data_IF_380101598121
#
_entry.id   IF_380101598121
#
_cell.length_a   1.000
_cell.length_b   1.000
_cell.length_c   1.000
_cell.angle_alpha   90.00
_cell.angle_beta   90.00
_cell.angle_gamma   90.00
#
_symmetry.space_group_name_H-M   'P 1'
#
loop_
_entity.id
_entity.type
_entity.pdbx_description
1 polymer ?
#
# COMPACT_ATOMS: atom_id res chain seq x y z
N UNK A 1 10.28 -9.76 6.50
CA UNK A 1 9.60 -9.71 5.83
C UNK A 1 9.49 -9.09 4.77
N UNK A 2 8.10 -9.39 3.83
CA UNK A 2 8.04 -8.76 2.46
C UNK A 2 7.85 -7.09 2.87
N UNK A 3 7.26 -6.28 2.08
CA UNK A 3 6.29 -4.67 2.42
C UNK A 3 6.36 -4.28 0.99
N UNK A 4 5.91 -3.26 0.91
CA UNK A 4 5.34 -2.20 -0.26
C UNK A 4 4.60 -2.69 -1.30
N UNK A 5 4.36 -2.87 -2.39
CA UNK A 5 3.48 -3.54 -3.84
C UNK A 5 3.64 -4.86 -3.60
N UNK A 6 4.97 -5.69 -3.73
CA UNK A 6 5.22 -6.96 -3.78
C UNK A 6 4.28 -8.04 -2.13
N UNK A 7 4.74 -6.98 -1.44
CA UNK A 7 3.41 -7.16 -0.20
C UNK A 7 2.17 -7.51 -0.62
N UNK A 8 1.43 -6.59 -0.78
CA UNK A 8 0.22 -6.57 -1.59
C UNK A 8 -0.59 -7.63 -2.23
N UNK A 9 0.52 -7.60 -3.52
CA UNK A 9 0.39 -8.72 -4.45
C UNK A 9 0.41 -10.11 -4.06
N UNK A 10 1.25 -10.31 -3.10
CA UNK A 10 1.43 -11.44 -2.39
C UNK A 10 0.59 -12.16 -1.77
N UNK A 11 -0.30 -10.88 -0.77
CA UNK A 11 -1.49 -11.12 -0.16
C UNK A 11 -2.64 -11.55 -1.11
N UNK A 12 -2.69 -10.40 -2.01
CA UNK A 12 -3.68 -10.96 -3.69
C UNK A 12 -3.87 -12.49 -3.79
N UNK A 13 -2.44 -13.19 -4.13
CA UNK A 13 -2.08 -14.38 -4.50
C UNK A 13 -2.94 -15.28 -3.16
N UNK A 14 -2.73 -15.03 -1.98
CA UNK A 14 -3.47 -15.70 -0.76
C UNK A 14 -4.44 -15.42 -0.36
N UNK A 15 -5.19 -14.58 -0.84
CA UNK A 15 -6.78 -14.10 -1.17
C UNK A 15 -7.36 -15.27 -2.42
N UNK A 16 -6.95 -15.06 -3.46
CA UNK A 16 -6.93 -16.14 -4.48
C UNK A 16 -7.02 -17.29 -4.55
N UNK A 17 -6.38 -18.05 -3.74
CA UNK A 17 -6.29 -18.85 -3.10
C UNK A 17 -6.67 -19.80 -1.83
N UNK A 18 -7.66 -19.05 -1.49
CA UNK A 18 -8.40 -18.79 -0.35
C UNK A 18 -7.70 -18.91 0.99
N UNK A 19 -6.45 -18.30 0.80
CA UNK A 19 -5.84 -18.60 2.75
C UNK A 19 -6.80 -18.22 3.60
N UNK A 20 -6.93 -18.70 4.60
CA UNK A 20 -8.23 -18.51 5.74
C UNK A 20 -7.37 -17.47 7.04
N UNK A 21 -6.01 -17.35 7.07
CA UNK A 21 -5.17 -16.62 7.89
C UNK A 21 -4.24 -15.47 7.44
N UNK A 22 -4.77 -14.69 6.74
CA UNK A 22 -4.25 -13.45 5.87
C UNK A 22 -3.53 -12.26 7.06
N UNK A 23 -4.67 -12.63 8.22
CA UNK A 23 -4.42 -11.62 8.90
C UNK A 23 -2.91 -11.96 10.29
N UNK A 24 -3.11 -13.17 10.12
CA UNK A 24 -2.15 -13.86 11.16
C UNK A 24 -0.80 -13.52 11.04
N UNK A 25 -0.30 -13.63 10.07
CA UNK A 25 1.07 -12.81 9.77
C UNK A 25 1.10 -12.68 8.20
N UNK A 26 1.93 -11.48 7.95
CA UNK A 26 2.17 -10.96 6.65
C UNK A 26 3.02 -11.70 5.69
N UNK A 27 3.51 -11.87 4.41
CA UNK A 27 4.44 -12.42 3.72
C UNK A 27 5.78 -12.28 4.24
N UNK A 28 6.16 -13.30 4.44
CA UNK A 28 7.86 -13.41 5.07
C UNK A 28 8.27 -14.64 4.35
N UNK A 29 9.76 -14.59 4.76
CA UNK A 29 10.55 -16.14 4.79
C UNK A 29 11.21 -15.90 6.25
N UNK A 30 10.98 -17.50 6.92
CA UNK A 30 11.10 -17.46 8.15
C UNK A 30 12.63 -18.25 8.08
N UNK A 31 13.60 -17.46 8.90
CA UNK A 31 14.90 -18.11 9.44
C UNK A 31 14.91 -19.23 10.17
N UNK A 32 14.08 -18.72 11.42
CA UNK A 32 14.40 -19.44 12.84
C UNK A 32 12.23 -19.80 13.11
N UNK A 33 12.50 -20.49 13.25
CA UNK A 33 11.10 -20.96 13.82
C UNK A 33 10.77 -20.79 14.91
N UNK A 34 9.57 -20.40 15.02
CA UNK A 34 8.89 -20.06 16.85
C UNK A 34 9.69 -20.78 17.70
N UNK A 35 9.82 -19.93 18.63
CA UNK A 35 10.73 -20.35 19.88
C UNK A 35 10.12 -19.85 21.07
N UNK A 36 9.80 -20.21 22.37
CA UNK A 36 9.54 -20.01 23.52
C UNK A 36 10.87 -19.11 24.36
N UNK A 37 10.70 -17.83 24.78
CA UNK A 37 11.55 -16.69 24.85
C UNK A 37 11.20 -16.11 26.18
N UNK A 38 11.52 -16.63 27.40
CA UNK A 38 11.51 -15.41 28.14
C UNK A 38 11.57 -14.02 28.25
N UNK A 39 10.47 -13.45 29.25
CA UNK A 39 10.58 -12.29 29.37
C UNK A 39 12.38 -11.46 29.49
N UNK A 40 13.23 -11.66 30.09
CA UNK A 40 14.56 -11.68 31.18
C UNK A 40 15.18 -12.27 29.77
N UNK A 41 14.71 -13.12 28.89
CA UNK A 41 16.12 -13.43 27.83
C UNK A 41 15.91 -12.38 26.45
N UNK A 42 15.10 -11.63 26.69
CA UNK A 42 14.51 -10.82 24.94
C UNK A 42 15.71 -9.76 24.90
N UNK A 43 16.27 -9.32 25.52
CA UNK A 43 17.63 -8.71 25.15
C UNK A 43 18.51 -9.18 24.71
N UNK A 44 18.96 -10.69 25.03
CA UNK A 44 20.19 -11.42 24.70
C UNK A 44 19.60 -11.81 23.69
N UNK A 45 18.22 -12.11 22.74
CA UNK A 45 18.06 -12.15 21.33
C UNK A 45 18.14 -11.35 20.94
N UNK A 46 17.74 -9.74 21.33
CA UNK A 46 17.84 -8.41 20.33
C UNK A 46 19.39 -8.54 19.98
N UNK A 47 19.81 -8.89 20.71
CA UNK A 47 21.74 -8.67 20.67
C UNK A 47 22.30 -9.37 19.87
N UNK A 48 21.82 -10.49 20.12
CA UNK A 48 22.24 -12.08 19.07
C UNK A 48 21.60 -11.74 17.68
N UNK A 49 20.55 -10.82 17.39
CA UNK A 49 19.96 -10.02 16.29
C UNK A 49 20.73 -9.39 15.77
N UNK A 50 21.24 -8.18 16.55
CA UNK A 50 21.74 -7.45 15.91
C UNK A 50 23.23 -7.60 15.40
N UNK A 51 23.78 -8.79 16.47
CA UNK A 51 25.26 -9.18 15.84
C UNK A 51 25.00 -10.18 14.47
N UNK A 52 24.11 -10.68 14.38
CA UNK A 52 23.97 -11.50 13.01
C UNK A 52 23.58 -10.51 11.59
N UNK A 53 22.68 -9.79 12.04
CA UNK A 53 22.57 -9.06 10.53
C UNK A 53 23.71 -7.55 10.34
N UNK A 54 24.31 -7.47 11.42
CA UNK A 54 25.54 -6.04 11.30
C UNK A 54 26.66 -6.98 10.69
N UNK A 55 26.51 -8.55 10.53
CA UNK A 55 27.69 -9.22 9.57
C UNK A 55 26.92 -9.62 8.67
N UNK A 56 25.84 -9.32 7.78
CA UNK A 56 25.12 -9.46 6.63
C UNK A 56 25.07 -8.89 6.08
N UNK A 57 25.42 -9.01 4.52
CA UNK A 57 24.38 -7.43 3.28
C UNK A 57 23.38 -8.09 3.03
N UNK A 58 22.56 -7.02 2.79
CA UNK A 58 21.19 -7.13 1.94
C UNK A 58 21.28 -8.43 1.43
N UNK A 59 20.05 -9.13 1.29
CA UNK A 59 19.96 -10.47 0.49
C UNK A 59 19.30 -10.26 -0.79
N UNK A 60 19.43 -10.46 -2.17
CA UNK A 60 18.64 -10.49 -3.10
C UNK A 60 18.35 -12.15 -3.50
N UNK A 61 17.06 -11.91 -4.08
CA UNK A 61 15.67 -13.28 -3.82
C UNK A 61 15.45 -12.86 -5.36
N UNK A 62 14.93 -14.48 -5.39
CA UNK A 62 13.92 -14.25 -6.61
C UNK A 62 12.64 -15.28 -5.93
N UNK A 63 11.52 -15.25 -6.04
CA UNK A 63 10.21 -15.78 -5.18
C UNK A 63 9.62 -16.63 -6.56
N UNK A 64 9.60 -17.41 -6.33
CA UNK A 64 8.82 -18.51 -7.25
C UNK A 64 9.57 -19.74 -8.22
N UNK A 65 9.34 -20.75 -8.85
CA UNK A 65 7.86 -21.05 -9.07
C UNK A 65 7.06 -21.62 -7.73
N UNK A 66 5.76 -21.64 -7.69
CA UNK A 66 4.87 -22.55 -7.24
C UNK A 66 5.56 -24.03 -6.59
N UNK A 67 5.48 -23.95 -5.20
CA UNK A 67 6.14 -25.29 -5.11
C UNK A 67 5.25 -25.54 -3.51
N UNK A 68 5.33 -27.15 -3.39
CA UNK A 68 4.41 -27.73 -2.16
C UNK A 68 5.70 -28.64 -1.20
N UNK A 69 5.25 -28.82 0.06
CA UNK A 69 5.47 -29.90 1.07
C UNK A 69 4.73 -31.05 0.66
N UNK A 70 3.91 -31.10 0.16
CA UNK A 70 2.72 -32.32 -0.63
C UNK A 70 4.35 -33.80 -0.63
N UNK A 71 3.92 -34.79 -0.24
CA UNK A 71 2.48 -35.31 0.48
C UNK A 71 2.77 -34.70 2.03
N UNK A 72 3.81 -34.38 2.76
CA UNK A 72 4.48 -34.56 3.82
C UNK A 72 3.34 -33.51 4.29
N UNK A 73 3.16 -32.31 3.88
CA UNK A 73 2.49 -31.19 4.52
C UNK A 73 1.60 -30.17 3.30
N UNK A 74 0.27 -29.91 3.78
CA UNK A 74 -0.36 -29.38 2.85
C UNK A 74 0.04 -27.41 2.54
N UNK A 75 1.04 -27.90 2.65
CA UNK A 75 1.62 -26.43 2.55
C UNK A 75 2.04 -25.83 0.58
N UNK A 76 1.45 -24.85 0.61
CA UNK A 76 1.83 -23.98 -0.86
C UNK A 76 2.41 -22.86 -0.79
N UNK A 77 3.62 -22.62 -1.50
CA UNK A 77 4.73 -21.60 -1.15
C UNK A 77 5.05 -21.16 -2.79
N UNK A 78 5.93 -19.96 -2.46
CA UNK A 78 7.00 -19.30 -3.86
C UNK A 78 8.08 -19.81 -3.27
N UNK A 79 8.88 -20.78 -3.91
CA UNK A 79 9.91 -21.18 -3.66
C UNK A 79 11.45 -20.24 -4.32
N UNK A 80 12.26 -20.06 -2.22
CA UNK A 80 13.25 -19.17 -2.72
C UNK A 80 14.51 -19.27 -3.26
N UNK A 81 14.95 -18.70 -4.84
CA UNK A 81 16.39 -18.98 -4.70
C UNK A 81 17.07 -17.73 -4.92
N UNK A 82 18.28 -17.54 -5.37
CA UNK A 82 18.74 -16.28 -5.77
C UNK A 82 20.27 -16.44 -4.66
N UNK A 83 20.55 -15.46 -3.60
CA UNK A 83 21.59 -15.36 -2.57
C UNK A 83 21.13 -16.45 -1.30
N UNK A 84 21.35 -17.68 -1.28
CA UNK A 84 20.55 -18.64 -0.44
C UNK A 84 21.74 -19.20 0.68
N UNK A 85 23.11 -18.73 0.25
CA UNK A 85 24.58 -19.18 1.06
C UNK A 85 24.24 -17.96 2.05
N UNK A 86 24.16 -16.76 1.61
CA UNK A 86 23.85 -15.40 2.61
C UNK A 86 22.83 -15.81 3.53
N UNK A 87 22.05 -16.44 3.27
CA UNK A 87 20.75 -16.39 4.08
C UNK A 87 20.96 -17.59 4.95
N UNK A 88 21.68 -18.22 4.26
CA UNK A 88 22.40 -19.85 5.17
C UNK A 88 23.06 -19.39 6.15
N UNK A 89 24.32 -18.74 5.73
CA UNK A 89 25.20 -18.13 6.90
C UNK A 89 24.33 -17.37 7.75
N UNK A 90 23.38 -16.36 8.11
CA UNK A 90 22.42 -15.44 8.35
C UNK A 90 21.64 -16.34 9.29
N UNK A 91 21.46 -17.34 8.63
CA UNK A 91 20.32 -18.16 9.75
C UNK A 91 21.14 -19.09 10.74
N UNK A 92 22.35 -19.33 10.27
CA UNK A 92 23.06 -20.04 11.54
C UNK A 92 23.70 -19.35 12.20
N UNK A 93 23.92 -17.90 12.12
CA UNK A 93 24.19 -16.89 12.99
C UNK A 93 23.13 -16.54 14.35
N UNK A 94 22.08 -16.54 13.56
CA UNK A 94 21.10 -16.23 14.42
C UNK A 94 20.90 -17.08 15.55
N UNK A 95 20.78 -18.92 15.08
CA UNK A 95 20.75 -20.10 15.31
C UNK A 95 21.47 -20.22 16.31
N UNK A 96 22.56 -19.31 16.49
CA UNK A 96 23.58 -20.06 17.69
C UNK A 96 23.49 -19.70 18.87
N UNK A 97 22.62 -18.27 19.33
CA UNK A 97 22.55 -17.67 20.56
C UNK A 97 20.96 -18.83 20.86
N UNK A 98 19.99 -17.37 21.90
CA UNK A 98 19.16 -17.76 22.46
C UNK A 98 17.67 -18.43 21.89
N UNK A 99 17.98 -18.29 20.50
CA UNK A 99 17.49 -18.76 19.34
C UNK A 99 17.83 -19.79 19.06
N UNK A 100 18.48 -20.51 19.85
CA UNK A 100 19.02 -21.95 19.39
C UNK A 100 17.52 -23.12 19.24
N UNK A 101 17.60 -23.42 17.43
CA UNK A 101 16.65 -24.42 17.47
C UNK A 101 17.08 -25.99 18.71
N UNK A 102 15.40 -26.17 19.27
CA UNK A 102 15.43 -27.26 19.56
C UNK A 102 16.53 -28.87 18.79
N UNK A 103 17.42 -29.76 19.07
CA UNK A 103 17.84 -30.79 18.59
C UNK A 103 17.28 -31.60 17.71
N UNK A 104 15.85 -31.67 17.72
CA UNK A 104 14.84 -32.57 17.04
C UNK A 104 14.79 -31.74 15.85
N UNK A 105 14.50 -30.45 15.65
CA UNK A 105 14.46 -29.63 14.82
C UNK A 105 15.33 -28.96 14.22
N UNK A 106 17.08 -29.34 14.24
CA UNK A 106 18.00 -28.67 13.57
C UNK A 106 18.38 -29.37 12.24
N UNK A 107 18.28 -31.20 12.74
CA UNK A 107 18.35 -32.09 11.73
C UNK A 107 17.52 -31.57 10.40
N UNK A 108 16.26 -30.89 10.42
CA UNK A 108 16.01 -30.89 8.95
C UNK A 108 16.26 -29.85 8.78
N UNK A 109 17.05 -29.97 6.81
CA UNK A 109 17.01 -29.39 5.51
C UNK A 109 16.30 -28.27 5.60
N UNK A 110 17.08 -26.61 5.70
CA UNK A 110 16.20 -25.62 5.68
C UNK A 110 16.29 -25.03 3.61
N UNK A 111 14.51 -24.91 3.78
CA UNK A 111 14.48 -24.69 2.45
C UNK A 111 13.79 -23.17 3.00
N UNK A 112 14.72 -22.30 2.21
CA UNK A 112 14.06 -20.87 1.92
C UNK A 112 12.96 -20.99 1.04
N UNK A 113 11.25 -20.49 1.80
CA UNK A 113 10.28 -20.47 1.20
C UNK A 113 9.39 -19.38 1.62
N UNK A 114 8.39 -18.84 0.59
CA UNK A 114 7.41 -17.89 0.95
C UNK A 114 5.57 -18.81 0.53
N UNK A 115 5.46 -18.70 2.05
CA UNK A 115 4.00 -19.34 2.29
C UNK A 115 3.22 -18.74 1.52
N UNK A 116 2.26 -19.40 0.94
CA UNK A 116 0.98 -18.87 0.38
C UNK A 116 -0.05 -19.28 1.25
N UNK A 117 -0.13 -20.61 1.50
CA UNK A 117 -1.24 -21.10 1.83
C UNK A 117 -0.48 -22.04 2.91
N UNK A 118 -0.89 -22.64 4.17
CA UNK A 118 -0.86 -23.56 5.17
C UNK A 118 -1.54 -24.55 4.80
N UNK A 119 -3.09 -24.81 4.76
CA UNK A 119 -3.46 -25.90 4.47
C UNK A 119 -4.47 -26.16 3.35
N UNK A 120 -3.74 -25.94 2.16
CA UNK A 120 -4.37 -26.33 0.95
C UNK A 120 -4.95 -26.94 0.36
N UNK A 121 -6.17 -27.19 0.30
CA UNK A 121 -6.79 -28.63 -0.09
C UNK A 121 -5.82 -29.90 -1.52
N UNK A 122 -5.78 -31.00 -1.04
CA UNK A 122 -5.13 -31.38 -1.92
C UNK A 122 -5.83 -31.19 -3.49
N UNK A 123 -7.35 -31.33 -3.79
CA UNK A 123 -8.00 -30.82 -4.87
C UNK A 123 -7.58 -30.12 -5.48
N UNK A 124 -7.57 -29.13 -4.74
CA UNK A 124 -6.77 -27.66 -5.33
C UNK A 124 -5.60 -27.30 -5.84
N UNK A 125 -4.39 -27.94 -5.46
CA UNK A 125 -3.21 -28.08 -5.55
C UNK A 125 -2.94 -27.87 -7.51
N UNK A 126 -3.35 -28.80 -8.21
CA UNK A 126 -3.07 -29.11 -9.24
C UNK A 126 -3.38 -27.96 -10.16
N UNK A 127 -4.67 -26.94 -9.76
CA UNK A 127 -5.02 -26.15 -10.31
C UNK A 127 -4.03 -24.64 -9.81
N UNK A 128 -3.91 -24.50 -8.89
CA UNK A 128 -2.99 -23.44 -8.47
C UNK A 128 -1.46 -23.31 -8.74
N UNK A 129 -1.09 -25.25 -8.93
CA UNK A 129 0.32 -24.88 -9.29
C UNK A 129 0.39 -24.36 -11.17
N UNK A 130 -0.77 -24.62 -11.64
CA UNK A 130 -1.07 -24.54 -13.16
C UNK A 130 -1.24 -23.24 -13.25
N UNK A 131 -2.17 -22.83 -12.55
CA UNK A 131 -2.30 -21.17 -12.72
C UNK A 131 -1.08 -20.15 -12.41
N UNK A 132 0.21 -20.52 -11.55
CA UNK A 132 0.87 -19.68 -11.25
C UNK A 132 2.16 -20.41 -11.77
N UNK A 133 2.26 -21.10 -12.55
CA UNK A 133 3.43 -21.47 -13.05
C UNK A 133 4.44 -20.48 -13.24
N UNK A 134 4.11 -19.79 -14.22
CA UNK A 134 5.29 -18.69 -14.69
C UNK A 134 5.41 -17.93 -13.51
N UNK A 135 4.91 -17.70 -12.61
CA UNK A 135 5.32 -16.32 -11.14
C UNK A 135 6.77 -16.42 -10.73
N UNK A 136 6.87 -15.34 -11.04
CA UNK A 136 8.19 -15.09 -10.48
C UNK A 136 8.06 -13.45 -10.44
N UNK A 137 9.15 -13.15 -8.76
CA UNK A 137 8.98 -11.89 -8.55
C UNK A 137 10.52 -11.98 -8.06
N UNK A 138 11.30 -10.21 -7.44
CA UNK A 138 12.58 -10.25 -6.99
C UNK A 138 11.95 -9.77 -6.02
N UNK A 139 12.84 -9.62 -4.79
CA UNK A 139 12.81 -9.17 -3.82
C UNK A 139 14.24 -8.60 -3.57
N UNK A 140 14.60 -7.80 -2.25
CA UNK A 140 15.74 -7.95 -1.49
C UNK A 140 15.57 -7.38 -0.05
N UNK A 141 15.65 -8.43 0.70
CA UNK A 141 15.69 -8.52 1.81
C UNK A 141 16.80 -7.44 2.58
N UNK A 142 16.41 -6.52 3.31
CA UNK A 142 16.98 -5.49 3.73
C UNK A 142 17.10 -5.39 5.29
N UNK A 143 16.20 -6.13 6.04
CA UNK A 143 16.72 -6.42 7.39
C UNK A 143 15.71 -7.82 8.01
N UNK A 144 16.12 -8.20 9.15
CA UNK A 144 15.79 -9.61 9.60
C UNK A 144 14.54 -8.92 10.69
N UNK A 145 12.98 -9.47 10.94
CA UNK A 145 12.28 -9.04 11.56
C UNK A 145 12.20 -9.87 12.79
N UNK A 146 11.77 -9.77 14.13
CA UNK A 146 11.48 -10.30 15.22
C UNK A 146 10.17 -9.99 15.44
N UNK A 147 9.54 -11.11 15.55
CA UNK A 147 7.66 -11.42 15.18
C UNK A 147 7.45 -11.85 17.31
N UNK A 148 6.60 -11.15 17.51
CA UNK A 148 6.33 -11.83 18.77
C UNK A 148 4.58 -12.20 17.99
N UNK A 149 4.21 -13.44 19.17
CA UNK A 149 2.89 -13.85 19.24
C UNK A 149 1.91 -13.38 20.28
N UNK A 150 0.75 -12.73 19.60
CA UNK A 150 -0.04 -11.66 20.59
C UNK A 150 -0.63 -13.13 21.18
N UNK A 151 -1.56 -12.20 22.04
CA UNK A 151 -3.22 -13.45 22.68
C UNK A 151 -4.22 -14.25 22.01
N UNK A 152 -4.03 -13.36 20.56
CA UNK A 152 -4.86 -14.08 19.55
C UNK A 152 -4.04 -14.95 18.57
N UNK A 153 -3.21 -14.80 18.88
CA UNK A 153 -2.36 -15.98 17.79
C UNK A 153 -1.91 -15.20 16.35
N UNK A 154 -1.61 -14.02 16.59
CA UNK A 154 -1.74 -13.33 15.28
C UNK A 154 0.16 -12.75 15.45
N UNK A 155 0.93 -12.38 14.86
CA UNK A 155 2.69 -12.51 14.93
C UNK A 155 2.94 -10.69 14.39
N UNK A 156 2.98 -10.06 15.43
CA UNK A 156 3.26 -8.60 15.23
C UNK A 156 4.90 -8.44 15.39
N UNK A 157 5.11 -7.12 14.22
CA UNK A 157 7.10 -7.28 14.41
C UNK A 157 7.48 -6.40 16.17
N UNK A 158 8.04 -7.08 16.59
CA UNK A 158 8.55 -6.68 18.07
C UNK A 158 10.05 -6.00 17.69
N UNK A 159 10.40 -5.91 16.74
CA UNK A 159 11.87 -5.65 16.29
C UNK A 159 12.42 -5.41 14.95
N UNK A 160 13.11 -4.86 14.54
CA UNK A 160 13.87 -4.80 13.26
C UNK A 160 15.50 -4.43 13.19
N UNK A 161 15.78 -5.43 12.75
CA UNK A 161 17.97 -5.37 12.40
C UNK A 161 18.10 -5.20 11.42
N UNK A 162 18.70 -3.76 11.30
CA UNK A 162 19.29 -3.85 9.68
C UNK A 162 20.10 -4.57 8.98
N UNK A 163 20.79 -5.32 7.84
CA UNK A 163 21.37 -5.83 7.79
C UNK A 163 22.34 -5.22 7.13
N UNK A 164 23.88 -5.71 7.22
CA UNK A 164 25.14 -4.73 7.55
C UNK A 164 24.75 -3.74 8.46
N UNK A 165 24.08 -2.95 9.12
CA UNK A 165 24.17 -1.97 10.04
C UNK A 165 24.16 -2.87 12.11
N UNK A 166 24.55 -2.76 12.56
CA UNK A 166 24.83 -3.02 13.94
C UNK A 166 23.82 -2.64 14.94
N UNK A 167 22.56 -2.60 14.43
CA UNK A 167 21.43 -1.53 14.95
C UNK A 167 20.17 -2.26 14.90
N UNK A 168 18.94 -2.19 16.00
CA UNK A 168 17.75 -2.92 15.98
C UNK A 168 17.29 -1.50 16.32
N UNK A 169 16.17 -1.13 15.67
CA UNK A 169 14.99 -0.64 16.03
C UNK A 169 13.84 -1.04 16.62
N UNK A 170 13.23 -0.86 17.39
CA UNK A 170 12.17 -0.93 18.13
C UNK A 170 12.53 -1.62 19.68
N UNK A 171 11.72 -2.88 20.77
CA UNK A 171 11.95 -3.05 21.56
C UNK A 171 13.39 -2.66 22.08
N UNK A 172 14.20 -2.59 22.92
CA UNK A 172 15.77 -2.67 23.81
C UNK A 172 16.95 -2.27 22.85
N UNK A 173 16.78 -1.09 22.06
CA UNK A 173 17.97 -1.34 21.14
C UNK A 173 18.26 0.26 20.85
N UNK A 174 17.14 0.82 20.68
CA UNK A 174 17.42 2.27 20.49
C UNK A 174 16.53 2.75 21.46
N UNK A 175 16.88 4.19 21.99
CA UNK A 175 16.24 5.02 22.87
C UNK A 175 15.85 6.12 21.80
N UNK A 176 14.55 5.72 21.52
CA UNK A 176 13.90 6.92 20.35
C UNK A 176 12.86 7.46 21.26
N UNK A 177 12.99 8.92 21.22
CA UNK A 177 11.99 9.70 21.80
C UNK A 177 10.68 10.08 20.93
N UNK A 178 10.02 9.01 21.48
CA UNK A 178 8.42 10.16 20.60
C UNK A 178 8.15 11.00 21.20
N UNK A 179 7.47 12.08 20.65
CA UNK A 179 7.03 13.55 21.13
C UNK A 179 5.76 13.28 20.16
N UNK A 180 5.02 14.11 21.03
CA UNK A 180 3.37 14.21 20.08
C UNK A 180 3.79 15.79 20.12
N UNK A 181 3.55 17.00 18.67
CA UNK A 181 3.58 18.07 18.51
C UNK A 181 2.57 18.76 17.75
N UNK A 182 1.57 19.73 18.00
CA UNK A 182 0.60 20.56 17.40
C UNK A 182 0.73 20.97 16.35
N UNK A 183 2.19 21.40 16.22
CA UNK A 183 3.28 21.82 14.66
C UNK A 183 4.58 21.36 15.20
N UNK A 184 4.86 21.11 14.07
CA UNK A 184 6.65 20.57 14.21
C UNK A 184 7.68 22.19 13.87
N UNK A 185 8.32 22.30 14.90
CA UNK A 185 9.66 23.36 14.70
C UNK A 185 9.80 23.86 13.08
N UNK A 186 10.26 24.62 13.17
CA UNK A 186 11.04 24.84 11.86
C UNK A 186 11.50 24.27 11.16
N UNK A 187 12.61 23.65 12.00
CA UNK A 187 13.84 23.14 11.68
C UNK A 187 13.55 21.44 11.45
N UNK A 188 12.28 20.72 11.88
CA UNK A 188 12.00 19.45 12.06
C UNK A 188 11.15 19.58 10.54
N UNK A 189 10.46 20.59 10.45
CA UNK A 189 9.92 21.29 9.21
C UNK A 189 10.56 20.92 8.09
N UNK A 190 11.55 21.58 8.04
CA UNK A 190 12.36 21.36 7.18
C UNK A 190 13.59 20.39 6.69
N UNK A 191 13.66 19.61 7.89
CA UNK A 191 14.17 18.64 7.47
C UNK A 191 13.41 16.93 6.63
N UNK A 192 11.96 17.28 7.85
CA UNK A 192 11.01 15.98 6.97
C UNK A 192 10.92 17.11 5.52
N UNK A 193 10.70 17.90 5.20
CA UNK A 193 10.64 18.03 3.36
C UNK A 193 11.73 18.15 2.71
N UNK A 194 13.08 17.72 3.05
CA UNK A 194 14.38 17.68 2.45
C UNK A 194 14.03 15.84 2.61
N UNK A 195 14.13 15.55 3.47
CA UNK A 195 13.80 14.21 3.64
C UNK A 195 13.12 13.35 2.73
N UNK A 196 11.63 14.05 2.42
CA UNK A 196 10.39 13.46 1.56
C UNK A 196 10.95 13.78 0.37
N UNK A 197 11.71 14.81 -0.02
CA UNK A 197 12.45 15.28 -1.44
C UNK A 197 13.16 14.16 -1.43
N UNK A 198 13.94 14.20 -1.27
CA UNK A 198 15.01 12.22 -1.55
C UNK A 198 14.33 11.48 -1.36
N UNK A 199 13.35 11.15 -0.63
CA UNK A 199 12.97 9.63 -1.12
C UNK A 199 12.14 9.47 -2.60
N UNK A 200 11.25 10.73 -2.98
CA UNK A 200 10.81 11.29 -4.23
C UNK A 200 11.32 11.41 -5.31
N UNK A 201 12.75 11.57 -5.14
CA UNK A 201 13.80 11.86 -5.82
C UNK A 201 14.04 10.34 -6.43
N UNK A 202 14.14 9.72 -5.84
CA UNK A 202 15.16 8.05 -5.36
C UNK A 202 13.62 7.19 -6.20
N UNK A 203 12.51 7.22 -6.32
CA UNK A 203 11.48 6.61 -6.40
C UNK A 203 10.99 7.25 -7.72
N UNK A 204 10.54 8.38 -8.06
CA UNK A 204 10.32 9.03 -9.14
C UNK A 204 10.45 9.84 -10.12
N UNK A 205 12.27 9.91 -9.93
CA UNK A 205 13.44 10.83 -10.39
C UNK A 205 12.63 12.44 -10.20
N UNK A 206 13.27 13.33 -11.01
CA UNK A 206 12.99 14.82 -10.97
C UNK A 206 11.93 14.81 -11.48
N UNK A 207 11.23 14.51 -11.53
CA UNK A 207 9.78 14.73 -12.41
C UNK A 207 8.79 15.45 -11.28
N UNK A 208 8.57 15.25 -10.32
CA UNK A 208 7.40 15.71 -9.24
C UNK A 208 7.55 17.35 -9.45
N UNK A 209 6.56 17.54 -9.82
CA UNK A 209 5.98 18.99 -9.79
C UNK A 209 5.86 19.59 -8.43
N UNK A 210 6.30 20.66 -7.94
CA UNK A 210 5.72 21.36 -6.59
C UNK A 210 4.36 21.57 -6.37
N UNK A 211 3.82 21.28 -5.47
CA UNK A 211 2.13 21.67 -5.23
C UNK A 211 2.20 23.24 -5.39
N UNK A 212 1.02 23.46 -6.03
CA UNK A 212 0.72 24.80 -6.21
C UNK A 212 -0.71 25.76 -5.72
N UNK A 213 -0.94 26.17 -4.99
CA UNK A 213 -2.35 26.35 -4.93
C UNK A 213 -2.47 27.81 -5.50
N UNK A 214 -3.67 27.35 -5.98
CA UNK A 214 -4.56 28.75 -6.44
C UNK A 214 -6.00 29.12 -5.72
N UNK A 215 -6.39 30.76 -6.14
CA UNK A 215 -7.97 30.83 -5.32
C UNK A 215 -8.81 31.99 -6.44
N UNK A 216 -10.24 31.65 -6.39
CA UNK A 216 -10.57 32.39 -7.29
C UNK A 216 -11.58 33.26 -6.44
N UNK A 217 -11.67 34.51 -6.38
CA UNK A 217 -12.72 35.50 -5.78
C UNK A 217 -13.52 36.05 -6.64
N UNK A 218 -14.94 35.62 -6.73
CA UNK A 218 -16.22 36.47 -7.25
C UNK A 218 -16.57 38.02 -6.55
N UNK A 219 -16.46 38.92 -7.00
CA UNK A 219 -17.10 39.98 -6.22
C UNK A 219 -17.79 40.69 -7.10
N UNK A 220 -19.04 41.43 -5.83
CA UNK A 220 -20.17 42.62 -6.67
C UNK A 220 -19.88 43.65 -5.91
N UNK A 221 -19.74 44.65 -6.55
CA UNK A 221 -19.62 46.02 -6.04
C UNK A 221 -18.75 46.15 -5.30
N UNK A 222 -16.98 45.74 -5.84
CA UNK A 222 -15.67 45.67 -4.97
C UNK A 222 -16.37 44.70 -3.42
N UNK A 223 -17.43 44.10 -3.29
CA UNK A 223 -17.53 42.81 -1.82
C UNK A 223 -17.49 41.16 -2.61
N UNK A 224 -16.56 40.89 -1.45
CA UNK A 224 -16.04 39.32 -2.23
C UNK A 224 -18.07 38.71 -1.76
N UNK A 225 -18.63 37.94 -2.54
CA UNK A 225 -19.57 37.11 -3.23
C UNK A 225 -19.83 35.68 -3.05
N UNK A 226 -18.30 35.27 -3.88
CA UNK A 226 -17.81 33.52 -3.73
C UNK A 226 -16.37 33.71 -3.55
N UNK A 227 -16.44 32.20 -3.33
CA UNK A 227 -14.44 31.91 -3.12
C UNK A 227 -14.34 30.69 -3.80
N UNK A 228 -13.33 30.25 -4.39
CA UNK A 228 -12.39 28.80 -4.93
C UNK A 228 -11.32 28.57 -4.71
N UNK A 229 -10.95 27.67 -4.00
CA UNK A 229 -9.54 27.53 -3.99
C UNK A 229 -9.15 26.10 -4.29
N UNK A 230 -7.58 25.61 -4.78
CA UNK A 230 -7.71 24.23 -5.12
C UNK A 230 -6.07 24.30 -5.37
N UNK A 231 -5.37 23.24 -5.53
CA UNK A 231 -4.53 22.97 -5.69
C UNK A 231 -3.79 21.85 -7.04
N UNK A 232 -2.88 22.34 -7.68
CA UNK A 232 -2.33 21.46 -8.74
C UNK A 232 -1.34 20.35 -8.38
N UNK A 233 -1.69 19.28 -8.20
CA UNK A 233 -0.62 17.91 -8.20
C UNK A 233 -0.41 17.13 -9.03
N UNK A 234 0.75 17.48 -9.98
CA UNK A 234 1.24 16.57 -11.38
C UNK A 234 -0.28 16.70 -12.57
N UNK A 235 -0.82 15.78 -13.02
CA UNK A 235 -1.96 16.53 -14.04
C UNK A 235 -3.35 16.37 -13.52
N UNK A 236 -3.22 16.73 -11.93
CA UNK A 236 -5.08 16.84 -11.09
C UNK A 236 -4.71 17.96 -10.24
N UNK A 237 -5.97 18.77 -10.92
CA UNK A 237 -6.74 20.27 -10.31
C UNK A 237 -7.14 19.44 -9.11
N UNK A 238 -7.28 19.38 -8.06
CA UNK A 238 -7.64 19.40 -6.50
C UNK A 238 -8.50 20.05 -6.14
N UNK A 239 -9.89 20.60 -5.62
CA UNK A 239 -10.70 21.76 -5.34
C UNK A 239 -10.50 21.63 -3.62
N UNK A 240 -10.17 22.61 -3.17
CA UNK A 240 -10.18 22.73 -1.74
C UNK A 240 -11.90 22.98 -1.19
N UNK A 241 -11.93 24.17 -1.41
CA UNK A 241 -13.07 24.91 -1.00
C UNK A 241 -13.95 25.53 -2.61
N UNK A 242 -15.46 25.53 -2.19
CA UNK A 242 -15.67 26.28 -3.13
C UNK A 242 -17.23 26.33 -2.04
N UNK A 243 -17.49 28.70 -2.11
CA UNK A 243 -18.45 28.85 -1.47
C UNK A 243 -18.94 29.80 -1.72
N UNK A 244 -20.66 30.02 -1.78
CA UNK A 244 -21.44 31.49 -2.43
C UNK A 244 -22.07 32.08 -1.26
N UNK A 245 -21.73 33.10 -1.13
CA UNK A 245 -22.50 33.72 0.27
C UNK A 245 -24.36 33.20 -0.19
N UNK A 246 -25.49 33.23 0.96
CA UNK A 246 -26.68 32.31 1.17
C UNK A 246 -26.62 33.36 -0.28
N UNK A 247 -27.45 34.67 -0.31
CA UNK A 247 -28.04 35.75 -1.01
C UNK A 247 -27.66 36.01 -2.85
N UNK A 248 -26.18 34.85 -2.99
CA UNK A 248 -25.91 34.74 -4.53
C UNK A 248 -26.08 33.12 -5.00
N UNK A 249 -26.36 32.26 -3.97
CA UNK A 249 -26.91 30.92 -4.37
C UNK A 249 -27.89 31.33 -5.74
N UNK A 250 -27.65 30.39 -6.29
CA UNK A 250 -28.52 29.70 -7.54
C UNK A 250 -28.57 30.90 -8.77
N UNK A 251 -27.51 31.87 -8.49
CA UNK A 251 -27.53 32.69 -9.45
C UNK A 251 -26.07 32.62 -10.43
N UNK A 252 -25.76 31.46 -10.44
CA UNK A 252 -24.41 30.97 -11.26
C UNK A 252 -23.30 31.23 -11.24
N UNK A 253 -22.90 31.58 -9.71
CA UNK A 253 -21.82 32.28 -9.28
C UNK A 253 -20.35 31.00 -8.85
N UNK A 254 -21.58 29.79 -8.14
CA UNK A 254 -20.50 28.77 -8.19
C UNK A 254 -20.26 28.18 -9.43
N UNK A 255 -21.04 27.99 -9.79
CA UNK A 255 -20.62 27.47 -11.80
C UNK A 255 -19.86 28.21 -12.45
N UNK A 256 -19.85 29.47 -11.87
CA UNK A 256 -18.85 30.48 -12.34
C UNK A 256 -17.48 30.58 -11.93
N UNK A 257 -17.04 30.21 -11.41
CA UNK A 257 -15.49 29.47 -10.26
C UNK A 257 -15.49 28.60 -10.45
N UNK A 258 -16.80 27.81 -10.65
CA UNK A 258 -15.83 25.92 -10.99
C UNK A 258 -15.27 26.23 -12.42
N UNK A 259 -15.54 26.42 -13.39
CA UNK A 259 -15.82 26.88 -14.62
C UNK A 259 -14.24 27.03 -14.57
N UNK A 260 -14.01 28.53 -14.07
CA UNK A 260 -12.44 29.60 -13.35
C UNK A 260 -11.51 28.23 -13.20
N UNK A 261 -11.41 27.38 -12.37
CA UNK A 261 -10.80 26.67 -11.39
C UNK A 261 -10.32 25.34 -12.73
N UNK A 262 -11.33 24.93 -13.45
CA UNK A 262 -10.95 23.95 -14.79
C UNK A 262 -10.52 24.34 -15.49
N UNK A 263 -10.86 25.72 -16.18
CA UNK A 263 -9.98 26.45 -17.00
C UNK A 263 -8.81 26.71 -16.43
N UNK A 264 -8.02 26.80 -15.77
CA UNK A 264 -7.08 26.91 -14.70
C UNK A 264 -5.95 25.68 -15.09
N UNK A 265 -6.42 24.87 -14.48
CA UNK A 265 -6.78 22.99 -14.20
C UNK A 265 -5.90 23.16 -16.02
N UNK A 266 -7.20 23.12 -17.47
CA UNK A 266 -6.76 22.66 -17.98
C UNK A 266 -5.23 23.94 -18.98
N UNK A 267 -5.25 25.35 -18.71
CA UNK A 267 -4.17 25.74 -18.70
C UNK A 267 -2.96 25.27 -18.61
N UNK A 268 -2.26 24.50 -16.92
CA UNK A 268 -1.81 24.50 -16.28
C UNK A 268 -1.48 22.34 -16.92
N UNK A 269 -2.15 22.26 -17.78
CA UNK A 269 -1.65 20.91 -18.42
C UNK A 269 -2.33 19.38 -17.33
N UNK A 270 -3.72 20.15 -16.95
CA UNK A 270 -4.19 19.05 -16.01
C UNK A 270 -5.19 18.40 -16.95
N UNK A 271 -5.78 16.96 -16.79
CA UNK A 271 -6.33 15.95 -17.60
C UNK A 271 -7.34 15.77 -16.49
N UNK A 272 -7.84 16.37 -15.24
CA UNK A 272 -8.22 15.62 -14.12
C UNK A 272 -8.81 16.51 -12.83
N UNK A 273 -9.69 17.19 -12.50
CA UNK A 273 -10.33 17.41 -11.49
C UNK A 273 -10.49 16.39 -10.67
N UNK A 274 -10.23 16.78 -9.13
CA UNK A 274 -10.96 16.02 -8.14
C UNK A 274 -11.82 16.44 -6.74
N UNK A 275 -12.17 16.19 -5.83
CA UNK A 275 -12.69 17.14 -5.00
C UNK A 275 -13.37 16.10 -4.12
N UNK A 276 -13.53 16.38 -2.69
CA UNK A 276 -14.46 15.88 -1.33
C UNK A 276 -15.48 16.53 -1.24
N UNK A 277 -16.57 15.61 -1.25
CA UNK A 277 -18.03 16.37 -0.52
C UNK A 277 -18.52 15.53 0.15
N UNK A 278 -20.05 16.19 1.09
CA UNK A 278 -20.60 15.59 2.03
C UNK A 278 -21.47 14.58 1.17
N UNK A 279 -21.72 13.53 1.40
CA UNK A 279 -22.45 12.47 0.53
C UNK A 279 -24.24 12.73 0.66
N UNK A 280 -24.77 12.58 -0.31
CA UNK A 280 -26.04 13.08 0.30
C UNK A 280 -26.31 14.66 0.00
N UNK A 281 -25.83 15.58 -0.17
CA UNK A 281 -25.75 16.75 0.01
C UNK A 281 -25.86 17.59 -0.90
N UNK A 282 -26.07 18.61 -1.11
CA UNK A 282 -26.46 19.81 -2.18
C UNK A 282 -25.39 20.01 -2.79
N UNK A 283 -24.08 20.10 -2.40
CA UNK A 283 -23.05 20.33 -2.97
C UNK A 283 -22.49 18.93 -3.77
N UNK A 284 -22.89 17.78 -3.28
CA UNK A 284 -22.67 16.38 -4.55
C UNK A 284 -23.60 16.27 -5.53
N UNK A 285 -25.19 16.87 -5.44
CA UNK A 285 -25.71 17.11 -6.57
C UNK A 285 -25.43 18.48 -7.64
N UNK A 286 -24.83 19.63 -6.75
CA UNK A 286 -24.08 20.52 -7.73
C UNK A 286 -22.71 20.03 -8.88
N UNK A 287 -22.31 19.44 -7.96
CA UNK A 287 -21.12 18.79 -8.48
C UNK A 287 -21.41 17.51 -9.93
N UNK A 288 -22.39 17.17 -9.76
CA UNK A 288 -22.95 16.25 -10.14
C UNK A 288 -23.67 16.66 -11.43
N UNK A 289 -24.22 17.49 -11.04
CA UNK A 289 -24.67 18.18 -12.32
C UNK A 289 -23.76 19.22 -13.17
N UNK A 290 -22.75 19.66 -12.74
CA UNK A 290 -21.15 19.96 -13.59
C UNK A 290 -20.76 18.50 -14.25
N UNK A 291 -21.13 17.08 -14.04
CA UNK A 291 -20.40 16.41 -14.86
C UNK A 291 -19.66 15.14 -13.94
N UNK A 292 -19.43 16.15 -12.72
CA UNK A 292 -18.42 14.98 -11.86
C UNK A 292 -19.31 13.81 -11.08
N UNK A 293 -18.32 12.55 -11.62
CA UNK A 293 -19.12 11.29 -10.59
C UNK A 293 -18.62 10.97 -9.69
N UNK A 294 -19.11 10.25 -9.07
CA UNK A 294 -18.66 9.77 -7.42
C UNK A 294 -17.40 8.35 -7.58
N UNK A 295 -16.46 8.53 -7.15
CA UNK A 295 -15.07 7.36 -7.81
C UNK A 295 -14.86 6.70 -6.49
N UNK A 296 -15.38 7.17 -5.14
CA UNK A 296 -15.23 6.17 -3.77
C UNK A 296 -16.05 7.27 -2.86
N UNK A 297 -16.55 6.26 -2.34
CA UNK A 297 -17.27 6.79 -0.50
C UNK A 297 -16.38 6.70 0.39
N UNK A 298 -16.13 7.49 1.63
CA UNK A 298 -15.31 7.80 2.46
C UNK A 298 -16.01 7.83 4.06
N UNK A 299 -16.46 6.35 3.97
CA UNK A 299 -17.61 6.38 5.52
C UNK A 299 -16.48 6.95 6.56
N UNK A 300 -17.58 8.22 7.38
CA UNK A 300 -17.35 8.71 8.49
C UNK A 300 -15.69 9.21 8.10
N UNK A 301 -15.37 9.95 6.98
CA UNK A 301 -14.40 10.82 6.76
C UNK A 301 -14.06 12.28 7.71
N UNK A 302 -15.16 12.76 8.05
CA UNK A 302 -15.53 13.92 8.73
C UNK A 302 -16.61 13.25 10.18
N UNK A 303 -16.81 14.08 11.04
CA UNK A 303 -17.68 14.04 12.12
C UNK A 303 -18.80 14.33 11.17
N UNK A 304 -19.27 15.24 10.71
CA UNK A 304 -20.12 15.28 9.45
C UNK A 304 -20.96 14.47 8.89
N UNK A 305 -20.50 13.44 8.65
CA UNK A 305 -20.81 11.60 7.80
C UNK A 305 -19.53 11.48 7.07
N UNK A 306 -20.26 10.63 6.15
CA UNK A 306 -20.02 10.42 4.75
C UNK A 306 -19.59 11.25 3.95
N UNK A 307 -18.30 11.05 3.26
CA UNK A 307 -18.42 11.88 2.19
C UNK A 307 -18.30 11.28 1.04
N UNK A 308 -17.67 11.88 -0.04
CA UNK A 308 -17.68 10.92 -1.47
C UNK A 308 -16.30 12.08 -2.21
N UNK A 309 -16.01 10.79 -2.84
CA UNK A 309 -14.52 11.44 -3.60
C UNK A 309 -15.36 11.50 -5.37
N UNK A 310 -15.38 12.83 -5.55
CA UNK A 310 -16.01 12.99 -7.05
C UNK A 310 -15.03 13.54 -7.85
N UNK A 311 -14.37 13.02 -9.33
CA UNK A 311 -13.77 13.60 -10.23
C UNK A 311 -14.70 13.53 -11.18
N UNK A 312 -13.99 14.65 -12.46
CA UNK A 312 -13.93 14.96 -13.41
C UNK A 312 -12.93 15.01 -14.65
N UNK A 313 -12.65 14.57 -15.87
CA UNK A 313 -11.53 14.26 -16.60
C UNK A 313 -12.25 15.81 -17.57
N UNK A 314 -11.05 16.68 -17.57
CA UNK A 314 -11.21 17.89 -18.19
C UNK A 314 -10.19 17.74 -19.50
N UNK A 315 -10.93 17.72 -20.67
CA UNK A 315 -10.29 17.86 -21.80
C UNK A 315 -10.45 18.97 -22.20
N UNK A 316 -9.26 19.36 -23.16
CA UNK A 316 -9.36 20.18 -24.76
C UNK A 316 -9.85 19.62 -25.55
N UNK A 317 -10.97 19.77 -26.42
CA UNK A 317 -11.68 19.52 -27.54
C UNK A 317 -10.63 20.32 -28.42
N UNK A 318 -9.39 19.96 -29.05
CA UNK A 318 -9.41 20.41 -30.41
C UNK A 318 -10.01 20.29 -31.13
N UNK A 319 -10.65 21.04 -31.79
CA UNK A 319 -11.60 20.85 -33.42
C UNK A 319 -10.55 20.30 -34.00
N UNK A 320 -11.21 19.17 -34.23
CA UNK A 320 -10.78 18.49 -35.63
C UNK A 320 -10.76 17.09 -35.31
N UNK A 321 -11.30 16.07 -35.56
CA UNK A 321 -10.73 14.80 -35.80
C UNK A 321 -10.91 13.77 -35.09
N UNK A 322 -12.53 13.16 -34.51
CA UNK A 322 -12.67 12.44 -33.88
C UNK A 322 -12.15 10.72 -34.30
N UNK A 323 -10.88 10.19 -33.52
CA UNK A 323 -10.61 8.36 -33.53
C UNK A 323 -10.91 8.11 -32.26
N UNK A 324 -12.69 7.60 -32.19
CA UNK A 324 -12.94 6.76 -30.87
C UNK A 324 -12.01 5.88 -30.97
N UNK A 325 -11.05 6.25 -29.80
CA UNK A 325 -10.82 4.45 -28.97
C UNK A 325 -11.34 4.20 -28.20
N UNK A 326 -12.82 3.21 -28.09
CA UNK A 326 -13.55 2.81 -27.43
C UNK A 326 -12.46 1.45 -26.73
N UNK A 327 -12.53 1.90 -25.65
CA UNK A 327 -12.10 1.01 -24.51
C UNK A 327 -13.61 -0.06 -24.19
N UNK A 328 -13.97 -0.78 -25.14
CA UNK A 328 -14.85 -1.55 -24.75
C UNK A 328 -14.17 -2.35 -23.23
N UNK A 329 -14.95 -2.12 -21.80
CA UNK A 329 -15.38 -3.11 -21.08
C UNK A 329 -16.23 -4.13 -21.43
N UNK A 330 -15.42 -5.39 -21.80
CA UNK A 330 -16.10 -6.66 -21.92
C UNK A 330 -16.68 -7.31 -20.61
N UNK A 331 -17.64 -6.89 -19.77
CA UNK A 331 -18.06 -7.70 -19.44
C UNK A 331 -19.44 -8.62 -19.44
N UNK A 332 -18.78 -9.75 -20.02
CA UNK A 332 -19.77 -10.73 -20.22
C UNK A 332 -20.24 -11.55 -18.89
N UNK A 333 -21.52 -11.34 -19.15
CA UNK A 333 -22.37 -12.14 -18.02
C UNK A 333 -22.64 -13.32 -18.44
N UNK A 334 -21.56 -14.32 -17.88
CA UNK A 334 -22.56 -15.93 -18.15
C UNK A 334 -23.79 -15.88 -17.53
N UNK A 335 -25.02 -16.20 -18.35
CA UNK A 335 -25.97 -16.30 -17.62
C UNK A 335 -26.36 -17.98 -17.94
N UNK A 336 -26.75 -18.85 -16.99
CA UNK A 336 -26.91 -19.88 -16.93
C UNK A 336 -27.78 -19.79 -17.93
N UNK A 337 -28.22 -20.71 -18.78
CA UNK A 337 -29.32 -21.83 -19.06
C UNK A 337 -29.13 -23.38 -18.97
N UNK A 338 -29.84 -23.74 -18.20
CA UNK A 338 -31.33 -24.25 -18.22
C UNK A 338 -31.30 -25.55 -19.16
N UNK A 339 -31.61 -26.13 -18.47
CA UNK A 339 -32.13 -28.34 -18.83
C UNK A 339 -33.09 -28.05 -19.62
N UNK A 340 -33.08 -29.16 -20.79
CA UNK A 340 -34.03 -30.11 -20.70
C UNK A 340 -33.83 -30.70 -21.93
N UNK A 341 -34.04 -31.96 -21.82
CA UNK A 341 -35.19 -32.92 -21.46
C UNK A 341 -34.74 -34.33 -22.50
N UNK A 342 -35.26 -35.79 -22.12
CA UNK A 342 -36.04 -36.37 -22.77
C UNK A 342 -34.79 -37.48 -23.80
N UNK A 343 -34.89 -38.84 -22.50
CA UNK A 343 -34.69 -40.22 -23.02
C UNK A 343 -34.03 -40.82 -22.58
#
# INVERSE_FOLDING_TARGET
>A
MVTGALANEIDGLRRALGAKALERIAPHCTLIAPVNVREESIEAVLSNVRAAAGKSAPIAVNLGPLATFWPRTPVLYLAVSGDLDAMTVLRTNLGAGPLAPPPARSERDFVAHLTLDQRIEPSRLPHAMAALADYRATYCFEQVTVLEQDANHRWQPLADAALGKPVVAGRGSLDLELSVVERPDPVVAAWADEQWASHSRERYGEGLRPVKPYAFVARADGRPVGFADGEIRGPVLRIGRLIVSPEWRSLGVGSHLLRALERLGLERGCGRVRLETLSGGRAEQFYAEHGYVVTATLPRWREEGDFVLMERDIVVTVGGSASQGRIENDSRHLSAAGSDGLN
#
